data_IF_084640298118
#
_entry.id   IF_084640298118
#
_cell.length_a   1.000
_cell.length_b   1.000
_cell.length_c   1.000
_cell.angle_alpha   90.00
_cell.angle_beta   90.00
_cell.angle_gamma   90.00
#
_symmetry.space_group_name_H-M   'P 1'
#
loop_
_entity.id
_entity.type
_entity.pdbx_description
1 polymer ?
#
# COMPACT_ATOMS: atom_id res chain seq x y z
N UNK A 1 5.44 -11.55 -8.21
CA UNK A 1 5.81 -11.01 -6.48
C UNK A 1 7.22 -9.89 -7.08
N UNK A 2 7.96 -9.80 -8.38
CA UNK A 2 8.91 -9.20 -8.21
C UNK A 2 9.01 -7.53 -8.44
N UNK A 3 7.67 -6.82 -7.31
CA UNK A 3 7.36 -5.69 -7.25
C UNK A 3 6.65 -5.59 -5.65
N UNK A 4 6.53 -6.32 -4.92
CA UNK A 4 5.22 -6.22 -3.66
C UNK A 4 7.06 -6.50 -2.56
N UNK A 5 6.56 -5.10 -2.33
CA UNK A 5 7.50 -4.79 -0.95
C UNK A 5 6.11 -4.25 -0.57
N UNK A 6 5.57 -5.26 0.68
CA UNK A 6 4.40 -4.72 1.42
C UNK A 6 4.61 -3.27 2.38
N UNK A 7 5.56 -2.49 2.55
CA UNK A 7 5.71 -1.12 3.01
C UNK A 7 6.86 -0.73 1.82
N UNK A 8 6.64 -0.54 1.05
CA UNK A 8 7.19 0.36 -0.07
C UNK A 8 6.19 -0.25 -1.13
N UNK A 9 5.05 0.43 -0.92
CA UNK A 9 4.13 0.23 -2.64
C UNK A 9 4.56 1.03 -3.87
N UNK A 10 4.39 0.53 -4.74
CA UNK A 10 5.28 1.08 -6.36
C UNK A 10 4.46 2.51 -6.33
N UNK A 11 4.67 3.53 -6.15
CA UNK A 11 4.62 4.97 -7.18
C UNK A 11 3.68 4.53 -8.40
N UNK A 12 2.42 5.48 -7.90
CA UNK A 12 1.24 5.52 -9.21
C UNK A 12 1.47 6.73 -9.78
N UNK A 13 1.25 6.65 -10.94
CA UNK A 13 1.19 8.31 -11.58
C UNK A 13 0.22 9.38 -11.18
N UNK A 14 -1.04 8.82 -10.77
CA UNK A 14 -2.00 9.50 -9.96
C UNK A 14 -1.61 10.50 -8.61
N UNK A 15 -0.48 9.87 -8.45
CA UNK A 15 0.00 10.63 -6.99
C UNK A 15 1.01 11.55 -7.64
N UNK A 16 1.52 12.19 -8.42
CA UNK A 16 2.72 13.04 -9.08
C UNK A 16 2.20 14.33 -9.89
N UNK A 17 2.44 15.61 -9.88
CA UNK A 17 1.64 16.64 -10.81
C UNK A 17 2.52 16.60 -12.39
N UNK A 18 3.41 15.46 -12.53
CA UNK A 18 4.33 15.41 -14.12
C UNK A 18 4.24 13.55 -14.14
N UNK A 19 4.68 13.19 -15.04
CA UNK A 19 5.22 12.24 -15.26
C UNK A 19 6.79 12.19 -15.15
N UNK A 20 7.20 13.41 -15.58
CA UNK A 20 8.60 13.50 -15.15
C UNK A 20 9.00 13.16 -13.82
N UNK A 21 8.21 13.96 -12.70
CA UNK A 21 8.25 12.92 -11.36
C UNK A 21 7.77 11.95 -11.14
N UNK A 22 6.79 11.70 -11.63
CA UNK A 22 6.63 9.70 -11.63
C UNK A 22 7.72 9.37 -11.81
N UNK A 23 8.15 9.18 -12.75
CA UNK A 23 9.61 8.26 -12.98
C UNK A 23 10.89 8.76 -12.31
N UNK A 24 10.75 9.54 -11.60
CA UNK A 24 12.09 10.00 -11.02
C UNK A 24 11.50 8.58 -9.55
N UNK A 25 10.32 9.53 -8.93
CA UNK A 25 9.64 8.37 -8.18
C UNK A 25 10.09 6.96 -8.01
N UNK A 26 9.71 6.50 -9.46
CA UNK A 26 9.70 4.86 -9.69
C UNK A 26 11.54 4.62 -9.64
N UNK A 27 12.58 5.39 -10.34
CA UNK A 27 13.78 5.51 -10.18
C UNK A 27 14.53 4.62 -8.70
N UNK A 28 13.69 6.20 -7.80
CA UNK A 28 14.11 5.68 -6.61
C UNK A 28 13.78 4.46 -6.02
N UNK A 29 12.12 4.41 -6.24
CA UNK A 29 11.89 2.98 -5.72
C UNK A 29 12.56 1.87 -6.14
N UNK A 30 12.66 1.71 -7.62
CA UNK A 30 13.75 0.16 -7.82
C UNK A 30 14.56 0.34 -7.33
N UNK A 31 15.28 1.63 -6.98
CA UNK A 31 17.07 1.66 -6.57
C UNK A 31 16.61 0.77 -4.98
N UNK A 32 15.78 1.43 -4.31
CA UNK A 32 15.27 1.38 -3.03
C UNK A 32 15.26 -0.58 -3.16
N UNK A 33 14.13 -1.37 -3.72
CA UNK A 33 13.66 -2.53 -4.07
C UNK A 33 14.70 -3.19 -4.74
N UNK A 34 16.39 -2.84 -5.05
CA UNK A 34 17.31 -3.31 -5.49
C UNK A 34 18.26 -4.04 -4.74
N UNK A 35 17.88 -3.32 -3.14
CA UNK A 35 19.40 -3.34 -2.02
C UNK A 35 18.38 -4.42 -1.28
N UNK A 36 19.51 -5.13 -0.49
CA UNK A 36 19.02 -6.21 0.87
C UNK A 36 18.42 -7.54 -0.57
N UNK A 37 18.31 -7.25 -1.61
CA UNK A 37 17.11 -8.26 -2.17
C UNK A 37 15.15 -8.19 -1.25
N UNK A 38 15.26 -6.90 -1.09
CA UNK A 38 13.86 -6.43 -0.11
C UNK A 38 12.62 -7.38 -0.81
N UNK A 39 12.40 -6.89 -1.98
CA UNK A 39 11.63 -8.04 -2.59
C UNK A 39 11.18 -9.50 -1.83
N UNK A 40 12.25 -10.33 -2.22
CA UNK A 40 12.08 -11.41 -1.69
C UNK A 40 13.07 -11.88 0.12
N UNK A 41 13.13 -10.61 0.42
CA UNK A 41 13.71 -10.77 1.91
C UNK A 41 12.69 -11.60 3.31
N UNK A 42 13.09 -12.33 3.90
CA UNK A 42 12.77 -12.48 4.88
C UNK A 42 11.58 -11.32 5.89
N UNK A 43 12.33 -10.20 5.84
CA UNK A 43 11.78 -9.05 6.60
C UNK A 43 10.42 -8.99 5.69
N UNK A 44 10.12 -8.91 4.43
CA UNK A 44 9.26 -8.46 3.51
C UNK A 44 8.11 -9.66 4.05
N UNK A 45 8.73 -10.89 3.99
CA UNK A 45 7.73 -11.94 4.12
C UNK A 45 7.09 -12.01 5.34
N UNK A 46 7.90 -11.80 6.52
CA UNK A 46 7.14 -11.38 7.60
C UNK A 46 6.28 -10.51 7.82
N UNK A 47 6.65 -9.12 7.14
CA UNK A 47 5.41 -8.23 7.00
C UNK A 47 3.99 -8.42 6.74
N UNK A 48 4.61 -9.64 5.79
CA UNK A 48 2.83 -10.22 4.62
C UNK A 48 2.47 -11.10 5.61
N UNK A 49 3.07 -11.72 6.80
CA UNK A 49 2.63 -12.96 7.28
C UNK A 49 1.92 -11.94 8.26
N UNK A 50 2.53 -11.09 9.32
CA UNK A 50 1.74 -10.10 10.24
C UNK A 50 0.82 -9.31 10.27
N UNK A 51 0.50 -9.20 8.82
CA UNK A 51 -0.64 -8.49 7.80
C UNK A 51 -2.16 -9.72 7.76
N UNK A 52 -1.16 -10.85 7.27
CA UNK A 52 -2.22 -11.98 7.27
C UNK A 52 -3.00 -12.26 8.49
N UNK A 53 -2.06 -12.23 9.87
CA UNK A 53 -2.90 -12.42 11.39
C UNK A 53 -3.19 -11.18 11.78
N UNK A 54 -3.38 -9.75 11.08
CA UNK A 54 -3.97 -8.60 11.62
C UNK A 54 -5.03 -8.76 10.65
N UNK A 55 -5.08 -9.66 9.17
CA UNK A 55 -6.53 -9.66 8.29
C UNK A 55 -7.47 -10.47 9.40
N UNK A 56 -6.56 -11.78 9.99
CA UNK A 56 -7.21 -12.94 10.57
C UNK A 56 -7.71 -12.79 12.00
N UNK A 57 -7.34 -11.64 12.99
CA UNK A 57 -7.80 -11.93 14.26
C UNK A 57 -8.43 -10.40 14.17
N UNK A 58 -8.36 -9.27 13.64
CA UNK A 58 -9.26 -8.17 13.60
C UNK A 58 -10.17 -7.61 12.39
N UNK A 59 -9.73 -8.23 11.46
CA UNK A 59 -10.52 -7.77 9.97
C UNK A 59 -11.53 -9.05 9.14
N UNK A 60 -11.46 -9.88 9.42
CA UNK A 60 -12.28 -10.90 8.57
C UNK A 60 -13.21 -11.16 9.95
N UNK A 61 -13.12 -10.50 11.04
CA UNK A 61 -14.24 -11.15 12.05
C UNK A 61 -15.49 -9.88 11.57
N UNK A 62 -15.24 -8.86 11.19
CA UNK A 62 -16.00 -7.86 11.35
C UNK A 62 -16.38 -7.38 9.95
N UNK A 63 -16.08 -8.27 8.84
CA UNK A 63 -16.88 -9.02 7.67
C UNK A 63 -17.63 -9.64 7.84
N UNK A 64 -17.71 -10.86 8.52
CA UNK A 64 -18.81 -11.56 8.44
C UNK A 64 -19.77 -11.72 9.31
N UNK A 65 -21.02 -11.81 8.81
CA UNK A 65 -22.52 -11.48 9.73
C UNK A 65 -22.63 -12.53 11.13
N UNK A 66 -22.64 -12.37 11.83
CA UNK A 66 -23.31 -13.53 12.58
C UNK A 66 -24.48 -14.27 11.89
N UNK A 67 -24.73 -15.78 11.80
CA UNK A 67 -25.47 -16.68 11.34
C UNK A 67 -26.96 -16.33 11.68
N UNK A 68 -27.03 -15.81 12.91
CA UNK A 68 -28.52 -15.56 13.58
C UNK A 68 -28.95 -14.37 13.12
N UNK A 69 -28.08 -13.32 12.57
CA UNK A 69 -29.01 -11.94 11.81
C UNK A 69 -28.63 -11.99 10.21
N UNK A 70 -28.53 -13.22 9.45
CA UNK A 70 -28.53 -13.51 7.98
C UNK A 70 -30.01 -12.65 8.05
N UNK A 71 -30.28 -11.73 7.21
CA UNK A 71 -31.40 -11.29 6.45
C UNK A 71 -31.73 -11.85 5.12
N UNK A 72 -32.34 -12.46 4.99
CA UNK A 72 -32.45 -13.41 3.20
C UNK A 72 -32.03 -12.04 2.31
N UNK A 73 -30.77 -12.62 1.96
CA UNK A 73 -30.36 -11.48 1.46
C UNK A 73 -28.67 -11.85 1.51
N UNK A 74 -27.87 -12.21 0.26
CA UNK A 74 -26.42 -11.65 0.24
C UNK A 74 -26.30 -10.41 -0.30
N UNK A 75 -25.35 -9.40 0.24
CA UNK A 75 -24.70 -8.37 -0.03
C UNK A 75 -24.30 -8.89 -1.42
N UNK A 76 -24.75 -7.98 -2.54
CA UNK A 76 -24.58 -8.57 -3.81
C UNK A 76 -22.82 -7.53 -4.34
N UNK A 77 -22.13 -8.19 -3.64
CA UNK A 77 -20.57 -8.26 -4.32
C UNK A 77 -20.28 -9.08 -6.07
N UNK A 78 -19.82 -8.33 -6.90
CA UNK A 78 -19.34 -8.41 -8.26
C UNK A 78 -17.79 -9.48 -7.91
N UNK A 79 -17.95 -10.44 -7.70
CA UNK A 79 -16.22 -10.92 -7.01
C UNK A 79 -15.61 -11.29 -8.41
N UNK A 80 -15.61 -10.61 -9.05
CA UNK A 80 -15.10 -10.90 -10.54
C UNK A 80 -14.57 -9.64 -11.19
N UNK A 81 -13.51 -9.28 -10.63
CA UNK A 81 -12.83 -8.07 -11.56
C UNK A 81 -12.12 -8.44 -13.00
N UNK A 82 -13.06 -8.92 -14.04
CA UNK A 82 -12.20 -9.18 -15.16
C UNK A 82 -12.07 -7.86 -15.62
N UNK A 83 -11.46 -8.00 -16.78
CA UNK A 83 -11.28 -6.82 -18.02
C UNK A 83 -12.68 -6.13 -18.45
N UNK A 84 -13.77 -6.69 -17.53
CA UNK A 84 -15.12 -5.77 -17.95
C UNK A 84 -15.49 -4.97 -16.97
N UNK A 85 -14.96 -4.70 -16.12
CA UNK A 85 -15.13 -3.68 -15.13
C UNK A 85 -13.69 -2.31 -15.01
N UNK A 86 -13.18 -2.61 -16.06
CA UNK A 86 -11.83 -0.99 -16.49
C UNK A 86 -12.88 -0.58 -17.36
N UNK A 87 -13.16 1.02 -16.65
CA UNK A 87 -13.68 1.49 -18.00
C UNK A 87 -12.25 2.26 -18.19
N UNK A 88 -12.37 3.32 -19.48
CA UNK A 88 -11.86 4.30 -20.03
C UNK A 88 -12.28 5.66 -20.18
N UNK A 89 -12.03 6.37 -19.21
CA UNK A 89 -12.49 7.39 -19.35
C UNK A 89 -12.11 8.18 -20.68
N UNK A 90 -12.50 9.58 -21.18
CA UNK A 90 -12.85 10.32 -22.17
C UNK A 90 -11.23 10.70 -22.39
N UNK A 91 -10.23 10.93 -21.71
CA UNK A 91 -8.77 10.78 -21.71
C UNK A 91 -8.12 9.67 -21.65
N UNK A 92 -8.60 8.48 -22.23
CA UNK A 92 -8.21 7.65 -22.03
C UNK A 92 -7.31 6.45 -20.76
N UNK A 93 -8.11 7.22 -19.69
CA UNK A 93 -6.83 6.56 -18.69
C UNK A 93 -7.92 5.81 -18.21
N UNK A 94 -7.38 4.45 -17.95
CA UNK A 94 -8.25 3.12 -17.18
C UNK A 94 -8.67 3.55 -15.87
N UNK A 95 -9.70 3.55 -15.64
CA UNK A 95 -10.62 3.73 -14.08
C UNK A 95 -11.38 2.55 -13.37
N UNK A 96 -10.84 1.89 -12.47
CA UNK A 96 -11.63 0.94 -12.09
C UNK A 96 -12.82 1.67 -11.11
N UNK A 97 -13.78 0.89 -11.32
CA UNK A 97 -15.20 1.32 -10.95
C UNK A 97 -15.38 1.08 -9.42
N UNK A 98 -14.26 0.16 -9.08
CA UNK A 98 -13.95 0.41 -7.30
C UNK A 98 -12.89 0.84 -6.64
N UNK A 99 -12.21 2.03 -7.26
CA UNK A 99 -11.28 2.94 -6.54
C UNK A 99 -11.62 3.94 -6.87
N UNK A 100 -12.13 4.98 -7.90
CA UNK A 100 -12.59 5.93 -7.85
C UNK A 100 -13.99 6.69 -7.19
N UNK A 101 -13.43 7.29 -6.31
CA UNK A 101 -14.44 7.79 -5.64
C UNK A 101 -16.07 8.01 -5.96
N UNK A 102 -15.77 9.14 -7.16
CA UNK A 102 -16.77 9.73 -8.10
C UNK A 102 -17.76 8.26 -8.78
N UNK A 103 -17.08 7.17 -9.21
CA UNK A 103 -17.82 6.16 -10.31
C UNK A 103 -18.64 5.60 -8.81
N UNK A 104 -17.83 5.12 -7.74
CA UNK A 104 -18.42 4.44 -6.89
C UNK A 104 -19.97 5.25 -6.27
N UNK A 105 -19.61 6.56 -5.93
CA UNK A 105 -20.59 7.44 -5.86
C UNK A 105 -21.80 7.07 -6.69
N UNK A 106 -21.59 7.57 -7.68
CA UNK A 106 -22.45 7.43 -8.84
C UNK A 106 -23.08 6.08 -9.62
N UNK A 107 -22.45 5.05 -9.23
CA UNK A 107 -23.05 3.83 -8.96
C UNK A 107 -23.95 3.67 -7.91
N UNK A 108 -23.80 3.67 -6.67
CA UNK A 108 -24.76 4.01 -5.06
C UNK A 108 -25.78 4.58 -5.23
N UNK A 109 -25.33 5.98 -6.05
CA UNK A 109 -26.61 7.08 -6.06
C UNK A 109 -27.45 6.12 -7.15
N UNK A 110 -27.25 5.60 -8.21
CA UNK A 110 -28.19 5.25 -9.09
C UNK A 110 -29.01 3.89 -8.80
N UNK A 111 -27.80 2.73 -7.76
CA UNK A 111 -28.46 1.45 -7.47
C UNK A 111 -29.35 1.81 -6.05
N UNK A 112 -29.41 2.74 -5.72
CA UNK A 112 -30.14 3.60 -4.09
C UNK A 112 -31.60 3.79 -4.97
N UNK A 113 -31.53 4.64 -6.34
CA UNK A 113 -32.72 5.34 -6.91
C UNK A 113 -33.77 4.30 -7.41
N UNK A 114 -33.22 3.15 -8.13
CA UNK A 114 -33.64 2.08 -8.98
C UNK A 114 -34.69 1.53 -7.76
N UNK A 115 -33.29 1.23 -6.48
CA UNK A 115 -33.94 0.17 -6.05
C UNK A 115 -35.53 0.84 -5.02
N UNK A 116 -35.27 2.05 -4.93
CA UNK A 116 -36.53 2.96 -4.33
C UNK A 116 -37.56 2.63 -5.13
N UNK A 117 -37.51 2.97 -5.95
CA UNK A 117 -38.50 2.83 -7.23
C UNK A 117 -39.22 1.20 -7.55
N UNK A 118 -38.40 0.47 -7.47
CA UNK A 118 -39.10 -1.10 -7.51
C UNK A 118 -39.36 -1.67 -6.37
N UNK A 119 -39.56 -0.66 -5.21
CA UNK A 119 -40.61 -0.72 -4.30
C UNK A 119 -39.67 -2.15 -2.81
N UNK A 120 -37.91 -2.08 -3.42
CA UNK A 120 -37.60 -2.87 -2.66
C UNK A 120 -37.01 -2.15 -1.19
N UNK A 121 -36.49 -2.67 -0.39
CA UNK A 121 -35.95 -2.50 0.80
C UNK A 121 -34.97 -1.38 0.87
N UNK A 122 -34.68 -0.49 1.79
CA UNK A 122 -33.31 0.85 2.34
C UNK A 122 -32.09 -0.05 2.41
N UNK A 123 -31.53 0.10 1.67
CA UNK A 123 -29.68 -0.63 2.01
C UNK A 123 -29.15 -0.02 2.92
N UNK A 124 -28.83 -1.00 3.64
CA UNK A 124 -28.46 -0.94 5.18
C UNK A 124 -26.86 -0.04 4.95
N UNK A 125 -26.13 0.98 4.91
CA UNK A 125 -25.35 1.69 4.37
C UNK A 125 -23.59 0.69 5.06
N UNK A 126 -24.29 -0.04 6.06
CA UNK A 126 -23.30 -1.44 6.41
C UNK A 126 -22.94 -2.43 5.56
N UNK A 127 -23.90 -2.72 4.33
CA UNK A 127 -23.57 -3.56 3.28
C UNK A 127 -22.23 -2.95 2.15
N UNK A 128 -22.54 -1.99 2.28
CA UNK A 128 -21.90 -1.15 1.27
C UNK A 128 -20.64 -0.63 1.61
N UNK A 129 -19.67 -0.63 2.95
CA UNK A 129 -19.04 -0.92 3.98
C UNK A 129 -18.01 -2.47 4.06
N UNK A 130 -19.13 -3.58 4.37
CA UNK A 130 -18.31 -4.82 4.34
C UNK A 130 -17.80 -5.25 2.37
N UNK A 131 -18.93 -4.85 1.65
CA UNK A 131 -18.74 -4.86 0.05
C UNK A 131 -17.41 -3.93 -0.05
N UNK A 132 -16.66 -2.89 0.38
CA UNK A 132 -15.61 -2.11 0.33
C UNK A 132 -14.35 -2.83 0.78
N UNK A 133 -15.05 -3.48 1.89
CA UNK A 133 -14.05 -4.16 2.95
C UNK A 133 -13.41 -5.68 1.91
N UNK A 134 -14.59 -6.34 1.13
CA UNK A 134 -13.96 -7.78 1.05
C UNK A 134 -13.18 -7.37 -0.53
N UNK A 135 -14.11 -6.46 -1.28
CA UNK A 135 -13.05 -5.91 -2.58
C UNK A 135 -11.88 -5.62 -2.06
N UNK A 136 -11.48 -4.60 -1.38
CA UNK A 136 -9.60 -5.06 -0.62
C UNK A 136 -9.23 -5.87 -0.35
N UNK A 137 -9.73 -6.96 0.35
CA UNK A 137 -9.59 -8.25 0.85
C UNK A 137 -8.92 -9.20 -0.22
N UNK A 138 -10.34 -8.98 -1.32
CA UNK A 138 -9.59 -9.94 -2.51
C UNK A 138 -8.25 -9.25 -3.22
N UNK A 139 -8.05 -7.82 -3.67
CA UNK A 139 -7.08 -7.26 -4.23
C UNK A 139 -5.50 -7.62 -3.72
N UNK A 140 -5.93 -7.74 -2.16
CA UNK A 140 -4.68 -8.35 -0.92
C UNK A 140 -4.53 -9.37 -0.85
N UNK A 141 -5.36 -10.37 -0.97
CA UNK A 141 -4.89 -11.84 -0.87
C UNK A 141 -4.77 -12.51 -1.98
N UNK A 142 -4.86 -11.77 -3.35
CA UNK A 142 -4.59 -12.34 -4.49
C UNK A 142 -2.99 -11.75 -4.98
N UNK A 143 -2.65 -10.57 -4.86
CA UNK A 143 -1.55 -9.41 -4.69
C UNK A 143 -1.97 -8.56 -5.89
N UNK A 144 -2.91 -8.82 -6.67
CA UNK A 144 -3.40 -7.82 -7.72
C UNK A 144 -3.37 -6.83 -7.68
N UNK A 145 -2.84 -5.97 -6.89
CA UNK A 145 -2.48 -4.26 -6.88
C UNK A 145 -0.75 -4.65 -6.59
N UNK A 146 -0.28 -3.38 -6.73
CA UNK A 146 1.19 -3.02 -6.75
C UNK A 146 0.93 -1.85 -5.33
N UNK A 147 -0.03 -1.83 -4.86
CA UNK A 147 -0.87 -0.96 -3.64
C UNK A 147 -1.18 -1.67 -2.34
N UNK A 148 -0.55 -2.98 -2.25
CA UNK A 148 -0.66 -3.65 -0.82
C UNK A 148 -0.75 -2.92 0.37
N UNK A 149 0.10 -2.57 0.24
CA UNK A 149 -0.07 -0.94 1.47
C UNK A 149 -1.31 -0.66 2.05
N UNK A 150 -1.70 0.25 0.65
CA UNK A 150 -3.09 1.14 0.52
C UNK A 150 -4.33 0.42 0.64
N UNK A 151 -3.85 -1.26 -0.01
CA UNK A 151 -5.17 -1.92 0.70
C UNK A 151 -5.54 -2.43 1.95
N UNK A 152 -4.36 -2.54 2.49
CA UNK A 152 -4.16 -3.30 4.07
C UNK A 152 -4.66 -1.78 5.23
N UNK A 153 -3.93 -0.66 4.14
CA UNK A 153 -4.43 0.83 5.68
C UNK A 153 -5.57 1.21 5.15
N UNK A 154 -6.20 1.26 4.25
CA UNK A 154 -7.87 0.97 3.83
C UNK A 154 -8.76 -0.12 4.53
N UNK A 155 -8.41 -1.18 4.33
CA UNK A 155 -9.05 -2.24 5.05
C UNK A 155 -9.02 -1.95 6.76
N UNK A 156 -7.73 -1.97 7.65
CA UNK A 156 -8.13 -1.24 8.46
C UNK A 156 -8.44 -0.56 8.97
N UNK A 157 -8.55 0.61 8.03
CA UNK A 157 -9.17 1.96 8.48
C UNK A 157 -10.60 1.50 8.81
N UNK A 158 -11.06 0.86 7.51
CA UNK A 158 -12.84 0.43 7.02
C UNK A 158 -13.18 -0.47 9.09
N UNK A 159 -11.94 -1.58 8.89
CA UNK A 159 -12.57 -2.12 9.85
C UNK A 159 -12.70 -1.48 11.08
N UNK A 160 -12.13 -0.35 11.81
CA UNK A 160 -12.46 0.23 12.96
C UNK A 160 -13.50 0.70 13.15
N UNK A 161 -14.23 0.50 14.41
CA UNK A 161 -15.39 1.34 14.79
C UNK A 161 -15.16 2.65 14.77
N UNK A 162 -15.86 3.65 14.50
CA UNK A 162 -15.94 5.50 14.80
C UNK A 162 -15.32 5.24 16.12
N UNK A 163 -14.47 5.97 16.21
CA UNK A 163 -14.23 6.35 17.45
C UNK A 163 -15.04 7.61 17.81
N UNK A 164 -15.16 7.44 18.87
CA UNK A 164 -16.48 8.76 19.47
C UNK A 164 -15.60 9.66 20.26
N UNK A 165 -15.17 10.55 19.16
CA UNK A 165 -14.49 11.90 18.67
C UNK A 165 -14.15 13.01 20.23
N UNK A 166 -12.85 12.13 20.79
CA UNK A 166 -12.20 12.61 21.87
C UNK A 166 -10.81 12.16 21.73
N UNK A 167 -10.49 11.37 20.58
CA UNK A 167 -8.88 10.91 20.26
C UNK A 167 -8.72 10.71 18.77
N UNK A 168 -8.65 11.61 18.12
CA UNK A 168 -8.31 12.10 16.90
C UNK A 168 -6.46 12.20 16.31
N UNK A 169 -5.87 11.80 17.20
CA UNK A 169 -4.53 12.13 17.47
C UNK A 169 -3.68 11.10 17.68
N UNK A 170 -4.50 9.54 18.34
CA UNK A 170 -3.62 8.18 18.84
C UNK A 170 -2.81 7.44 17.57
N UNK A 171 -1.36 8.27 17.58
CA UNK A 171 0.15 7.34 16.66
C UNK A 171 -0.19 5.94 17.09
N UNK A 172 -0.59 5.81 18.12
CA UNK A 172 -0.34 4.28 18.86
C UNK A 172 -1.33 3.39 17.69
N UNK A 173 -2.61 3.66 17.69
CA UNK A 173 -3.90 2.95 16.55
C UNK A 173 -3.44 3.11 15.14
N UNK A 174 -2.29 3.67 14.15
CA UNK A 174 -1.88 3.47 13.27
C UNK A 174 -1.54 1.82 12.06
N UNK A 175 -1.49 1.86 11.08
CA UNK A 175 -1.45 0.40 10.46
C UNK A 175 0.32 0.36 11.38
N UNK A 176 1.10 0.85 10.89
CA UNK A 176 2.77 0.66 11.16
C UNK A 176 2.66 0.28 12.32
N UNK A 177 1.86 0.84 13.77
CA UNK A 177 2.66 0.90 14.74
C UNK A 177 1.62 -0.24 15.23
N UNK A 178 0.46 -0.67 14.87
CA UNK A 178 0.28 -2.02 15.50
C UNK A 178 1.39 -2.85 14.75
N UNK A 179 1.36 -3.13 13.34
CA UNK A 179 2.33 -3.41 12.52
C UNK A 179 3.69 -4.13 13.34
N UNK A 180 4.44 -2.82 13.70
CA UNK A 180 5.46 -2.65 14.45
C UNK A 180 5.27 -3.55 15.82
N UNK A 181 4.34 -3.63 16.60
CA UNK A 181 4.07 -3.98 17.97
C UNK A 181 3.69 -5.43 17.42
N UNK A 182 3.20 -5.91 16.86
CA UNK A 182 2.82 -7.65 16.31
C UNK A 182 4.27 -8.49 16.25
N UNK A 183 5.41 -7.59 15.42
CA UNK A 183 6.76 -7.68 15.33
C UNK A 183 7.51 -8.24 16.78
N UNK A 184 7.30 -7.17 17.22
CA UNK A 184 7.84 -7.53 18.71
C UNK A 184 7.53 -8.87 19.54
N UNK A 185 6.13 -9.48 19.07
CA UNK A 185 5.72 -10.93 19.64
C UNK A 185 6.45 -11.84 19.42
N UNK A 186 6.95 -12.93 20.69
CA UNK A 186 7.70 -13.84 20.65
C UNK A 186 7.22 -15.16 19.08
N UNK A 187 6.15 -14.89 18.90
CA UNK A 187 6.20 -15.98 17.71
C UNK A 187 6.38 -15.44 16.61
N UNK A 188 6.18 -13.62 16.39
CA UNK A 188 6.96 -13.23 15.15
C UNK A 188 8.57 -13.21 15.21
N UNK A 189 9.17 -13.08 16.23
CA UNK A 189 11.07 -13.03 16.07
C UNK A 189 10.81 -14.69 15.78
N UNK A 190 10.35 -15.52 16.57
CA UNK A 190 10.64 -17.45 16.21
C UNK A 190 10.13 -17.33 14.30
N UNK A 191 9.16 -16.89 14.10
CA UNK A 191 8.88 -16.84 12.54
C UNK A 191 10.00 -15.90 11.52
N UNK A 192 10.25 -14.95 11.87
CA UNK A 192 11.53 -13.88 11.38
C UNK A 192 12.85 -15.13 11.04
N UNK A 193 13.13 -15.47 12.20
CA UNK A 193 13.94 -16.46 12.36
C UNK A 193 13.88 -17.93 11.23
N UNK A 194 12.69 -18.46 10.97
CA UNK A 194 12.40 -19.61 10.28
C UNK A 194 12.72 -18.90 9.21
N UNK A 195 11.82 -17.91 8.84
CA UNK A 195 11.86 -17.21 7.41
C UNK A 195 13.53 -16.56 6.76
N UNK A 196 14.23 -16.48 7.58
CA UNK A 196 15.36 -15.80 7.51
C UNK A 196 16.82 -17.16 6.79
N UNK A 197 16.11 -18.44 6.97
CA UNK A 197 16.96 -19.38 6.81
C UNK A 197 16.77 -19.92 4.73
N UNK A 198 15.66 -19.30 4.28
CA UNK A 198 15.69 -19.58 3.25
C UNK A 198 16.30 -17.87 2.15
N UNK A 199 16.61 -16.78 2.89
CA UNK A 199 16.90 -15.62 2.31
C UNK A 199 18.37 -16.25 1.88
N UNK A 200 18.31 -14.87 0.74
CA UNK A 200 19.80 -15.77 -0.16
C UNK A 200 21.09 -15.13 0.07
N UNK A 201 22.58 -15.74 0.24
CA UNK A 201 23.53 -15.75 0.89
C UNK A 201 23.78 -13.61 0.63
N UNK A 202 24.17 -13.59 1.74
CA UNK A 202 25.04 -12.08 1.77
C UNK A 202 25.89 -11.96 0.61
N UNK A 203 26.79 -12.75 0.16
CA UNK A 203 27.85 -12.27 -0.70
C UNK A 203 27.01 -12.46 -2.13
N UNK A 204 25.82 -12.72 -2.35
CA UNK A 204 25.18 -12.78 -3.49
C UNK A 204 24.58 -11.84 -3.74
N UNK A 205 23.53 -11.14 -2.42
CA UNK A 205 23.22 -10.13 -2.52
C UNK A 205 24.33 -8.73 -2.67
N UNK A 206 25.34 -9.08 -2.44
CA UNK A 206 26.28 -7.67 -2.03
C UNK A 206 26.44 -7.99 -3.84
N UNK A 207 26.75 -8.78 -4.72
CA UNK A 207 27.06 -8.97 -5.89
C UNK A 207 26.72 -8.56 -6.75
N UNK A 208 25.15 -8.83 -6.59
CA UNK A 208 23.55 -8.08 -7.09
C UNK A 208 24.30 -6.61 -6.78
N UNK A 209 23.35 -6.14 -5.89
CA UNK A 209 23.54 -4.83 -5.26
C UNK A 209 24.68 -3.97 -6.31
N UNK A 210 26.43 -4.65 -6.59
CA UNK A 210 26.97 -3.89 -6.75
C UNK A 210 26.95 -3.96 -8.25
N UNK A 211 26.35 -4.77 -8.87
CA UNK A 211 26.04 -4.95 -10.55
C UNK A 211 25.18 -3.47 -10.92
N UNK A 212 24.15 -4.09 -9.94
CA UNK A 212 23.13 -2.75 -10.28
C UNK A 212 23.52 -1.07 -10.24
N UNK A 213 23.85 -0.87 -9.08
CA UNK A 213 24.22 0.44 -8.89
C UNK A 213 26.41 0.58 -9.61
N UNK A 214 26.46 -0.49 -9.64
CA UNK A 214 27.90 -0.07 -10.97
C UNK A 214 26.87 0.84 -12.37
N UNK A 215 26.08 0.10 -12.84
CA UNK A 215 25.36 0.45 -14.09
C UNK A 215 24.63 1.95 -13.46
N UNK A 216 23.77 2.27 -12.06
CA UNK A 216 22.78 3.45 -12.00
C UNK A 216 23.59 4.69 -11.44
N UNK A 217 24.70 4.26 -10.86
CA UNK A 217 25.81 5.28 -10.19
C UNK A 217 25.81 5.49 -8.90
N UNK A 218 26.71 5.80 -7.94
CA UNK A 218 26.92 6.51 -6.72
C UNK A 218 26.38 6.95 -6.22
N UNK A 219 25.95 8.07 -6.43
CA UNK A 219 24.89 8.76 -6.18
C UNK A 219 23.33 8.18 -5.74
N UNK A 220 22.61 7.81 -6.84
CA UNK A 220 21.15 6.94 -6.35
C UNK A 220 21.76 5.83 -5.53
N UNK A 221 22.80 5.29 -5.30
CA UNK A 221 23.16 4.12 -4.27
C UNK A 221 23.26 4.89 -2.89
N UNK A 222 23.85 5.97 -2.49
CA UNK A 222 23.93 6.16 -1.43
C UNK A 222 22.97 6.79 -0.59
N UNK A 223 21.77 7.34 -1.89
CA UNK A 223 20.92 7.34 -1.36
C UNK A 223 19.89 6.55 -0.89
N UNK A 224 19.50 5.77 -1.83
CA UNK A 224 18.65 4.45 -1.60
C UNK A 224 19.71 3.41 -0.28
N UNK A 225 20.55 3.39 -0.04
CA UNK A 225 20.97 3.04 1.18
C UNK A 225 20.62 4.18 2.66
N UNK A 226 20.51 5.46 2.31
CA UNK A 226 19.94 6.40 3.65
C UNK A 226 18.68 5.76 3.69
N UNK A 227 17.57 5.73 2.67
CA UNK A 227 16.28 5.14 2.82
C UNK A 227 16.44 3.82 3.82
N UNK A 228 17.53 2.75 3.18
CA UNK A 228 16.63 1.60 4.02
C UNK A 228 17.44 1.73 5.45
N UNK A 229 18.55 2.15 5.57
CA UNK A 229 18.83 2.38 6.91
C UNK A 229 17.72 3.66 7.73
N UNK A 230 17.14 4.14 7.33
CA UNK A 230 16.11 4.55 7.79
C UNK A 230 14.56 4.35 7.98
N UNK A 231 14.58 3.04 7.25
CA UNK A 231 13.61 1.76 7.22
C UNK A 231 14.17 0.84 8.42
N UNK A 232 15.25 0.59 8.47
CA UNK A 232 15.65 -0.49 9.29
C UNK A 232 15.48 0.28 10.69
N UNK A 233 15.81 1.62 11.18
CA UNK A 233 16.18 2.37 12.31
C UNK A 233 14.52 2.48 12.78
N UNK A 234 13.29 2.53 12.24
CA UNK A 234 12.16 2.69 12.23
C UNK A 234 11.29 1.74 11.68
N UNK A 235 10.53 0.90 13.30
CA UNK A 235 9.40 -0.14 12.88
C UNK A 235 8.65 0.80 12.34
N UNK A 236 8.03 1.59 12.13
CA UNK A 236 7.25 2.18 11.79
C UNK A 236 7.03 2.52 10.34
N UNK A 237 8.08 2.80 9.87
CA UNK A 237 8.37 2.90 8.40
C UNK A 237 8.01 2.42 7.01
N UNK A 238 7.40 3.41 6.39
CA UNK A 238 6.37 3.40 4.99
C UNK A 238 7.44 4.27 4.01
N UNK A 239 7.53 3.18 3.27
CA UNK A 239 8.41 3.96 1.93
C UNK A 239 7.51 4.12 1.02
N UNK A 240 6.26 5.23 0.85
CA UNK A 240 5.22 5.42 0.69
C UNK A 240 5.36 6.76 -0.78
N UNK A 241 4.41 7.20 -1.46
CA UNK A 241 4.46 8.06 -2.51
C UNK A 241 5.14 9.35 -1.40
N UNK A 242 4.40 9.33 -0.28
CA UNK A 242 4.44 10.75 0.47
C UNK A 242 6.32 11.00 0.30
N UNK A 243 7.37 9.84 0.78
CA UNK A 243 8.32 9.97 0.77
C UNK A 243 8.90 10.37 -0.21
N UNK A 244 8.44 9.75 -1.37
CA UNK A 244 9.24 9.72 -3.37
C UNK A 244 9.25 11.37 -3.30
N UNK A 245 8.14 12.00 -3.28
CA UNK A 245 7.76 13.32 -3.46
C UNK A 245 8.52 14.12 -2.43
N UNK A 246 8.58 13.85 -1.18
CA UNK A 246 9.59 14.78 -0.44
C UNK A 246 11.06 14.57 -0.65
N UNK A 247 11.49 13.11 -0.96
CA UNK A 247 12.68 13.23 -1.99
C UNK A 247 13.19 13.45 -2.80
N UNK A 248 11.97 13.97 -3.46
CA UNK A 248 12.23 14.99 -5.05
C UNK A 248 12.23 16.32 -4.84
N UNK A 249 11.33 16.88 -3.18
CA UNK A 249 11.43 18.15 -3.69
C UNK A 249 13.05 18.66 -2.90
N UNK A 250 13.60 18.11 -2.24
CA UNK A 250 14.46 17.89 -1.54
C UNK A 250 15.95 17.90 -2.47
N UNK A 251 15.83 16.91 -3.50
CA UNK A 251 16.76 16.81 -4.67
C UNK A 251 16.81 18.11 -5.27
N UNK A 252 15.66 18.18 -5.76
CA UNK A 252 15.75 19.39 -6.34
C UNK A 252 15.90 21.16 -6.15
N UNK A 253 15.63 21.04 -4.55
CA UNK A 253 16.24 22.49 -3.45
C UNK A 253 17.93 22.67 -3.76
N UNK A 254 18.52 21.16 -3.63
CA UNK A 254 19.86 21.29 -3.44
C UNK A 254 20.59 21.27 -4.91
N UNK A 255 20.01 20.56 -5.78
CA UNK A 255 20.33 20.67 -7.26
C UNK A 255 20.33 22.02 -7.95
N UNK A 256 19.09 22.83 -7.55
CA UNK A 256 19.04 24.58 -7.95
C UNK A 256 20.29 24.99 -7.15
N UNK A 257 20.32 24.66 -6.34
CA UNK A 257 21.22 25.55 -5.21
C UNK A 257 22.27 25.64 -5.29
N UNK A 258 22.58 24.32 -6.33
CA UNK A 258 23.95 24.39 -6.88
C UNK A 258 24.78 25.04 -8.33
N UNK A 259 23.18 24.82 -8.80
CA UNK A 259 23.39 26.05 -10.14
C UNK A 259 23.21 27.33 -9.86
N UNK A 260 22.64 27.84 -9.31
CA UNK A 260 22.68 29.20 -8.14
C UNK A 260 24.14 29.62 -7.64
N UNK A 261 24.89 28.35 -7.32
CA UNK A 261 26.33 29.09 -6.66
C UNK A 261 27.30 28.91 -7.69
N UNK A 262 27.02 29.18 -8.91
CA UNK A 262 28.30 29.23 -9.70
C UNK A 262 28.20 30.26 -10.73
N UNK A 263 27.54 31.54 -10.22
CA UNK A 263 26.87 32.79 -10.88
C UNK A 263 27.99 33.73 -10.17
N UNK A 264 28.83 33.59 -8.87
CA UNK A 264 29.95 34.87 -8.47
C UNK A 264 31.10 34.37 -8.18
N UNK A 265 31.91 34.26 -9.22
CA UNK A 265 33.44 34.57 -9.18
C UNK A 265 33.99 34.57 -10.64
N UNK A 266 33.66 36.00 -11.08
CA UNK A 266 34.63 36.28 -12.37
C UNK A 266 34.99 37.77 -12.20
#
# INVERSE_FOLDING_TARGET
MGYHILRAPVPVPQEYSSFAKYYAATDRWNDFAALERLVDSSMNRLQYCLASHLLRDSIIPRMVRPVSQSAPGFPLHHHDISLQNLFVDDDLNITDLVLDSSLITAFRSGFEAENKKIGRCIIDPGYWKVGQMVSRFMRLVNLDALQDYGHLEALYTLAREPVTSEDDGDITNSLPAILATRATSHDALALAGELAADDEPESEIRRREKEYFDAVGAKRFALARKVAFAARMNPRFVADGRLWRWLDAVVEYYEGAESDGLGIVS
#
